data_IF_498333876362
#
_entry.id   IF_498333876362
#
_cell.length_a   1.000
_cell.length_b   1.000
_cell.length_c   1.000
_cell.angle_alpha   90.00
_cell.angle_beta   90.00
_cell.angle_gamma   90.00
#
_symmetry.space_group_name_H-M   'P 1'
#
loop_
_entity.id
_entity.type
_entity.pdbx_description
1 polymer ?
#
# COMPACT_ATOMS: atom_id res chain seq x y z
N UNK A 1 -11.93 -24.43 15.41
CA UNK A 1 -11.36 -23.19 14.47
C UNK A 1 -9.74 -23.34 15.07
N UNK A 2 -9.32 -23.21 14.33
CA UNK A 2 -7.60 -22.95 14.07
C UNK A 2 -7.52 -21.61 15.70
N UNK A 3 -6.08 -22.21 16.10
CA UNK A 3 -5.74 -21.28 16.87
C UNK A 3 -5.32 -19.94 16.40
N UNK A 4 -4.92 -18.84 17.01
CA UNK A 4 -4.46 -17.77 16.31
C UNK A 4 -3.22 -17.20 17.47
N UNK A 5 -2.01 -16.66 16.71
CA UNK A 5 -1.47 -16.13 17.49
C UNK A 5 -1.33 -14.48 16.48
N UNK A 6 -0.96 -13.41 17.49
CA UNK A 6 -1.15 -12.09 16.95
C UNK A 6 0.11 -11.87 17.48
N UNK A 7 0.83 -11.24 16.58
CA UNK A 7 2.46 -10.35 16.88
C UNK A 7 2.26 -9.19 16.49
N UNK A 8 2.77 -8.16 17.40
CA UNK A 8 2.92 -6.94 17.30
C UNK A 8 3.82 -6.31 17.77
N UNK A 9 4.85 -5.79 17.02
CA UNK A 9 6.52 -5.02 16.79
C UNK A 9 6.07 -3.56 16.99
N UNK A 10 6.27 -3.69 18.48
CA UNK A 10 6.58 -1.65 18.69
C UNK A 10 8.04 -1.51 18.72
N UNK A 11 8.17 0.12 18.68
CA UNK A 11 8.90 0.82 19.05
C UNK A 11 8.81 2.16 18.73
N UNK A 12 8.29 2.92 19.86
CA UNK A 12 8.16 3.80 20.40
C UNK A 12 6.67 4.24 19.83
N UNK A 13 6.04 5.27 19.77
CA UNK A 13 5.05 5.52 19.35
C UNK A 13 3.99 5.74 20.12
N UNK A 14 4.25 5.89 21.66
CA UNK A 14 2.62 5.46 22.46
C UNK A 14 1.35 5.74 22.48
N UNK A 15 2.11 7.00 22.31
CA UNK A 15 0.84 8.18 21.53
C UNK A 15 -0.38 7.27 20.47
N UNK A 16 0.53 6.33 19.95
CA UNK A 16 -0.53 5.65 18.87
C UNK A 16 -1.29 4.14 20.16
N UNK A 17 -1.09 3.65 20.40
CA UNK A 17 -1.02 2.45 20.91
C UNK A 17 -2.34 2.54 21.50
N UNK A 18 -2.72 3.14 22.54
CA UNK A 18 -4.11 3.58 22.73
C UNK A 18 -5.24 2.76 21.99
N UNK A 19 -4.98 3.43 20.76
CA UNK A 19 -6.00 3.49 19.87
C UNK A 19 -6.34 1.66 18.98
N UNK A 20 -4.65 1.47 18.61
CA UNK A 20 -4.37 0.61 18.35
C UNK A 20 -5.13 -0.50 19.02
N UNK A 21 -4.75 -0.82 20.48
CA UNK A 21 -4.98 -2.24 21.41
C UNK A 21 -6.52 -1.49 21.84
N UNK A 22 -7.24 -0.73 21.71
CA UNK A 22 -8.79 -0.71 21.35
C UNK A 22 -9.15 -1.13 20.21
N UNK A 23 -8.88 -1.08 19.18
CA UNK A 23 -9.31 -1.81 17.66
C UNK A 23 -8.93 -3.06 17.82
N UNK A 24 -7.76 -3.76 18.23
CA UNK A 24 -7.53 -4.91 18.39
C UNK A 24 -8.30 -5.36 19.21
N UNK A 25 -8.46 -4.92 20.75
CA UNK A 25 -9.66 -5.52 21.20
C UNK A 25 -11.03 -6.22 20.56
N UNK A 26 -11.43 -5.29 19.74
CA UNK A 26 -12.63 -5.57 19.00
C UNK A 26 -12.36 -6.70 18.02
N UNK A 27 -11.16 -6.60 17.23
CA UNK A 27 -11.03 -7.13 16.19
C UNK A 27 -10.39 -8.50 15.94
N UNK A 28 -9.97 -9.08 17.42
CA UNK A 28 -9.84 -10.34 17.92
C UNK A 28 -10.63 -11.35 17.40
N UNK A 29 -10.25 -12.65 17.27
CA UNK A 29 -11.28 -13.72 17.21
C UNK A 29 -11.14 -14.39 19.21
N UNK A 30 -11.93 -15.21 19.56
CA UNK A 30 -11.81 -15.24 20.52
C UNK A 30 -10.66 -16.04 20.94
N UNK A 31 -9.92 -16.44 22.21
CA UNK A 31 -8.47 -17.24 22.68
C UNK A 31 -7.38 -16.97 21.74
N UNK A 32 -7.48 -15.72 21.29
CA UNK A 32 -6.21 -15.54 20.43
C UNK A 32 -5.09 -15.24 21.53
N UNK A 33 -3.72 -16.12 20.92
CA UNK A 33 -2.86 -15.41 21.98
C UNK A 33 -2.17 -14.48 21.00
N UNK A 34 -1.65 -13.19 22.01
CA UNK A 34 -1.14 -12.03 21.55
C UNK A 34 0.43 -11.63 22.16
N UNK A 35 1.36 -11.47 21.24
CA UNK A 35 2.84 -11.22 21.37
C UNK A 35 2.74 -9.83 21.20
N UNK A 36 3.47 -9.21 22.00
CA UNK A 36 4.10 -7.34 22.10
C UNK A 36 5.66 -7.72 21.75
N UNK A 37 6.44 -7.22 20.89
CA UNK A 37 7.60 -7.20 20.85
C UNK A 37 8.31 -6.15 20.90
N UNK A 38 8.42 -5.51 22.47
CA UNK A 38 9.38 -4.17 22.32
C UNK A 38 10.48 -4.07 21.91
N UNK A 39 10.67 -3.04 21.04
CA UNK A 39 12.18 -3.31 20.33
C UNK A 39 13.02 -2.59 20.91
N UNK A 40 13.44 -2.50 22.32
CA UNK A 40 13.94 -1.79 22.64
C UNK A 40 13.69 0.00 22.56
N UNK A 41 12.58 0.21 22.89
CA UNK A 41 12.01 1.44 22.72
C UNK A 41 12.47 2.44 23.80
N UNK A 42 12.60 4.29 24.00
CA UNK A 42 12.65 4.81 25.10
C UNK A 42 11.90 5.05 25.60
N UNK A 43 10.69 5.17 25.33
CA UNK A 43 9.44 5.20 25.64
C UNK A 43 8.73 3.92 26.26
N UNK A 44 7.85 4.19 27.55
CA UNK A 44 7.27 3.10 28.51
C UNK A 44 6.23 1.80 27.73
N UNK A 45 6.19 1.73 26.21
CA UNK A 45 5.15 1.04 25.59
C UNK A 45 4.45 -0.19 26.04
N UNK A 46 5.41 -0.69 27.45
CA UNK A 46 4.58 -2.19 27.47
C UNK A 46 4.14 -1.70 28.39
N UNK A 47 3.81 -0.74 29.42
CA UNK A 47 3.28 -0.45 30.19
C UNK A 47 2.16 0.03 29.37
N UNK A 48 1.50 0.61 28.36
CA UNK A 48 0.71 0.70 27.55
C UNK A 48 -0.52 -0.57 27.30
N UNK A 49 0.19 -1.39 27.56
CA UNK A 49 -0.25 -3.25 26.65
C UNK A 49 -1.79 -2.83 28.00
N UNK A 50 -2.97 -2.66 27.24
CA UNK A 50 -3.86 -3.26 28.04
C UNK A 50 -4.39 -4.37 28.71
N UNK A 51 -5.33 -4.99 29.42
CA UNK A 51 -6.32 -6.19 29.66
C UNK A 51 -7.12 -6.23 28.17
N UNK A 52 -6.87 -7.60 27.64
CA UNK A 52 -7.80 -8.01 26.28
C UNK A 52 -8.48 -8.79 26.37
N UNK A 53 -9.93 -8.46 26.67
CA UNK A 53 -10.66 -10.06 27.28
C UNK A 53 -10.84 -10.86 26.31
N UNK A 54 -10.78 -10.63 24.92
CA UNK A 54 -10.78 -11.80 24.06
C UNK A 54 -10.11 -12.66 23.55
N UNK A 55 -8.43 -12.28 24.64
CA UNK A 55 -6.93 -13.05 24.27
C UNK A 55 -7.42 -14.03 25.47
N UNK A 56 -6.50 -14.92 24.70
CA UNK A 56 -6.18 -16.31 25.86
C UNK A 56 -5.19 -16.14 26.71
N UNK A 57 -3.87 -15.60 26.34
CA UNK A 57 -3.08 -15.06 26.44
C UNK A 57 -2.41 -13.65 25.91
N UNK A 58 -1.56 -12.31 27.03
CA UNK A 58 -0.99 -11.90 26.11
C UNK A 58 0.44 -12.03 26.83
N UNK A 59 1.90 -11.99 26.29
CA UNK A 59 2.85 -11.91 26.54
C UNK A 59 3.93 -10.76 25.59
N UNK A 60 4.74 -10.00 26.91
CA UNK A 60 5.39 -9.10 26.32
C UNK A 60 6.99 -9.07 26.08
N UNK A 61 7.41 -9.10 25.07
CA UNK A 61 8.55 -9.40 25.44
C UNK A 61 9.73 -8.02 24.37
N UNK A 62 10.95 -8.03 25.28
CA UNK A 62 11.45 -6.62 25.53
C UNK A 62 12.78 -7.34 24.59
N UNK A 63 13.02 -6.86 23.43
CA UNK A 63 14.41 -7.02 22.89
C UNK A 63 16.06 -5.98 23.34
N UNK A 64 16.60 -6.45 23.58
CA UNK A 64 18.42 -5.65 24.68
C UNK A 64 18.53 -4.01 23.76
N UNK A 65 18.23 -4.34 22.07
CA UNK A 65 18.46 -3.77 21.52
C UNK A 65 17.73 -3.52 20.18
N UNK A 66 17.90 -2.12 19.69
CA UNK A 66 16.54 -2.46 18.74
C UNK A 66 16.83 -2.99 17.32
N UNK A 67 16.64 -3.80 17.10
CA UNK A 67 16.79 -4.86 15.81
C UNK A 67 15.90 -4.80 14.68
N UNK A 68 15.30 -3.64 15.03
CA UNK A 68 14.11 -2.95 13.47
C UNK A 68 13.27 -3.96 13.55
N UNK A 69 12.34 -3.49 12.19
CA UNK A 69 11.20 -4.74 12.18
C UNK A 69 10.83 -5.93 12.03
N UNK A 70 12.40 -6.23 11.25
CA UNK A 70 12.03 -7.93 11.42
C UNK A 70 13.00 -8.28 12.30
N UNK A 71 13.65 -7.95 12.73
CA UNK A 71 14.29 -8.51 13.94
C UNK A 71 13.29 -8.51 15.01
N UNK A 72 12.54 -7.88 15.21
CA UNK A 72 11.37 -7.62 16.33
C UNK A 72 10.05 -8.83 16.16
N UNK A 73 10.34 -8.75 14.39
CA UNK A 73 8.66 -9.85 14.19
C UNK A 73 9.20 -11.30 14.02
N UNK A 74 10.49 -11.56 14.04
CA UNK A 74 11.09 -12.84 14.35
C UNK A 74 11.09 -13.26 15.61
N UNK A 75 11.33 -12.58 16.65
CA UNK A 75 10.66 -12.82 18.17
C UNK A 75 9.57 -13.25 18.22
N UNK A 76 8.70 -12.50 17.49
CA UNK A 76 7.11 -13.09 17.52
C UNK A 76 6.82 -14.16 16.97
N UNK A 77 7.46 -14.73 15.51
CA UNK A 77 7.73 -15.89 14.68
C UNK A 77 8.01 -16.84 16.50
N UNK A 78 9.26 -17.10 16.83
CA UNK A 78 9.47 -17.54 17.83
C UNK A 78 8.51 -17.85 19.25
N UNK A 79 8.25 -16.78 19.54
CA UNK A 79 7.23 -16.96 20.10
C UNK A 79 5.76 -17.43 20.57
N UNK A 80 5.13 -17.24 19.35
CA UNK A 80 4.20 -17.85 18.14
C UNK A 80 3.98 -19.31 18.67
N UNK A 81 2.65 -19.72 19.23
CA UNK A 81 2.36 -21.03 19.29
C UNK A 81 0.75 -21.62 18.40
N UNK A 82 0.24 -20.79 17.74
CA UNK A 82 -1.03 -20.47 17.25
C UNK A 82 -0.93 -21.43 15.48
N UNK A 83 -1.96 -22.05 14.83
CA UNK A 83 -2.15 -22.86 13.62
C UNK A 83 -1.68 -21.36 13.02
N UNK A 84 -2.67 -20.28 13.21
CA UNK A 84 -2.22 -19.11 12.28
C UNK A 84 -1.82 -18.13 13.13
N UNK A 85 -0.56 -17.61 12.29
CA UNK A 85 0.43 -16.38 13.00
C UNK A 85 -0.22 -15.21 11.64
N UNK A 86 -0.67 -13.79 12.91
CA UNK A 86 -0.96 -13.03 11.98
C UNK A 86 0.14 -11.73 13.13
N UNK A 87 0.64 -10.64 11.60
CA UNK A 87 1.56 -10.03 12.34
C UNK A 87 0.74 -8.44 11.88
N UNK A 88 0.60 -7.62 13.00
CA UNK A 88 0.07 -6.33 13.08
C UNK A 88 1.18 -5.49 13.12
N UNK A 89 1.72 -3.82 12.03
CA UNK A 89 2.26 -2.97 13.10
C UNK A 89 1.10 -2.14 14.28
N UNK A 90 1.57 -1.81 14.85
CA UNK A 90 1.34 -0.79 15.79
C UNK A 90 0.62 0.61 15.46
N UNK A 91 0.79 1.12 14.35
CA UNK A 91 0.48 2.04 13.95
C UNK A 91 -0.85 2.13 13.28
N UNK A 92 -1.64 1.11 13.25
CA UNK A 92 -3.09 0.47 12.75
C UNK A 92 -4.01 1.05 13.38
N UNK A 93 -5.21 1.54 12.94
CA UNK A 93 -7.11 1.22 13.22
C UNK A 93 -7.96 -0.22 12.78
N UNK A 94 -7.84 -1.16 13.47
CA UNK A 94 -8.18 -2.08 12.94
C UNK A 94 -10.18 -1.96 12.65
N UNK A 95 -10.03 -2.58 11.40
CA UNK A 95 -12.18 -2.52 11.52
C UNK A 95 -12.12 -4.01 12.58
N UNK A 96 -13.44 -4.26 12.85
CA UNK A 96 -13.67 -5.14 13.75
C UNK A 96 -13.83 -6.51 13.19
N UNK A 97 -14.32 -6.85 11.84
CA UNK A 97 -13.56 -7.96 11.11
C UNK A 97 -12.11 -8.45 10.71
N UNK A 98 -11.69 -7.37 10.79
CA UNK A 98 -9.81 -7.30 10.53
C UNK A 98 -9.28 -8.52 10.33
N UNK A 99 -9.35 -8.94 11.29
CA UNK A 99 -8.12 -10.67 12.08
C UNK A 99 -8.99 -11.59 11.50
N UNK A 100 -10.66 -11.66 11.71
CA UNK A 100 -10.81 -12.65 11.42
C UNK A 100 -11.43 -12.97 10.11
N UNK A 101 -11.32 -11.92 9.22
CA UNK A 101 -11.52 -12.19 7.52
C UNK A 101 -10.13 -12.66 7.26
N UNK A 102 -9.19 -12.50 7.50
CA UNK A 102 -7.61 -13.30 7.11
C UNK A 102 -7.63 -14.89 7.23
N UNK A 103 -8.22 -14.78 8.75
CA UNK A 103 -8.42 -16.09 9.77
C UNK A 103 -9.20 -17.07 8.93
N UNK A 104 -10.33 -16.88 8.56
CA UNK A 104 -11.08 -17.36 8.24
C UNK A 104 -10.39 -17.51 6.10
N UNK A 105 -10.04 -16.42 5.58
CA UNK A 105 -9.92 -16.94 4.30
C UNK A 105 -8.26 -18.08 4.39
N UNK A 106 -7.77 -17.84 5.08
CA UNK A 106 -6.89 -18.95 5.36
C UNK A 106 -7.17 -20.33 5.07
N UNK A 107 -7.68 -20.56 6.34
CA UNK A 107 -8.69 -21.41 6.49
C UNK A 107 -9.62 -22.29 5.89
N UNK A 108 -10.10 -21.43 4.88
CA UNK A 108 -11.37 -22.12 4.05
C UNK A 108 -10.53 -22.27 2.78
N UNK A 109 -9.21 -21.69 2.55
CA UNK A 109 -8.57 -21.56 1.43
C UNK A 109 -7.68 -22.96 1.24
N UNK A 110 -6.97 -22.70 0.04
CA UNK A 110 -6.51 -24.40 -1.07
C UNK A 110 -4.72 -24.47 0.15
N UNK A 111 -4.71 -25.34 -0.27
CA UNK A 111 -3.32 -25.63 0.94
C UNK A 111 -1.68 -24.98 0.32
N UNK A 112 -2.40 -24.19 -0.67
CA UNK A 112 -0.81 -22.85 -1.82
C UNK A 112 -1.59 -21.94 -0.79
N UNK A 113 -2.18 -21.35 -0.81
CA UNK A 113 -2.50 -19.99 0.50
C UNK A 113 -1.31 -19.22 0.99
N UNK A 114 -0.08 -18.66 0.96
CA UNK A 114 1.28 -18.06 1.68
C UNK A 114 0.44 -16.87 2.10
N UNK A 115 0.84 -15.61 2.11
CA UNK A 115 1.05 -14.82 2.79
C UNK A 115 -0.64 -13.82 2.03
N UNK A 116 -1.44 -13.39 3.46
CA UNK A 116 -2.84 -12.82 3.14
C UNK A 116 -2.42 -11.26 3.88
N UNK A 117 -2.89 -10.73 3.11
CA UNK A 117 -2.90 -9.28 4.08
C UNK A 117 -4.38 -8.64 3.51
N UNK A 118 -4.45 -7.70 4.47
CA UNK A 118 -5.48 -6.75 4.67
C UNK A 118 -5.49 -5.53 3.23
N UNK A 119 -6.94 -4.79 3.15
CA UNK A 119 -6.77 -3.14 2.46
C UNK A 119 -6.38 -2.53 3.58
N UNK A 120 -5.21 -1.75 2.93
CA UNK A 120 -5.68 -0.23 3.84
C UNK A 120 -5.61 1.13 3.33
N UNK A 121 -6.02 1.49 4.30
CA UNK A 121 -6.83 2.98 4.35
C UNK A 121 -5.85 4.24 4.62
N UNK A 122 -5.78 5.37 4.06
CA UNK A 122 -4.91 6.52 4.62
C UNK A 122 -6.13 6.87 5.96
N UNK A 123 -5.95 7.16 7.38
CA UNK A 123 -7.00 7.50 8.12
C UNK A 123 -7.38 8.93 8.11
N UNK A 124 -6.69 9.72 7.15
CA UNK A 124 -7.01 10.99 6.97
C UNK A 124 -7.40 11.41 5.82
N UNK A 125 -7.24 10.68 4.89
CA UNK A 125 -8.25 10.85 3.72
C UNK A 125 -9.01 9.88 3.20
N UNK A 126 -9.46 8.96 3.96
CA UNK A 126 -10.27 7.49 3.57
C UNK A 126 -9.99 6.72 2.23
N UNK A 127 -8.75 7.26 2.09
CA UNK A 127 -8.08 6.35 0.44
C UNK A 127 -7.65 5.47 0.59
N UNK A 128 -7.73 4.22 -0.28
CA UNK A 128 -6.89 3.28 -0.64
C UNK A 128 -5.38 3.26 -0.33
N UNK A 129 -4.51 2.96 0.79
CA UNK A 129 -3.00 2.77 0.61
C UNK A 129 -2.66 1.81 -0.32
N UNK A 130 -2.93 0.50 0.39
CA UNK A 130 -2.92 -0.66 -0.42
C UNK A 130 -3.63 -1.77 -0.87
N UNK A 131 -3.79 -2.39 -1.63
CA UNK A 131 -4.75 -3.55 -1.82
C UNK A 131 -3.72 -4.46 -2.85
N UNK A 132 -1.83 -4.56 -2.35
CA UNK A 132 -1.36 -5.28 -3.05
C UNK A 132 -0.13 -4.53 -3.31
N UNK A 133 0.85 -5.22 -4.21
CA UNK A 133 2.28 -4.20 -4.75
C UNK A 133 1.79 -5.00 -6.12
N UNK A 134 2.53 -4.38 -7.05
CA UNK A 134 2.64 -5.17 -8.68
C UNK A 134 4.44 -4.53 -8.71
N UNK A 135 5.00 -5.31 -9.71
CA UNK A 135 6.66 -4.31 -10.21
C UNK A 135 6.09 -3.95 -11.34
N UNK A 136 6.79 -3.38 -11.76
CA UNK A 136 7.62 -2.49 -13.02
C UNK A 136 9.11 -3.09 -13.05
N UNK A 137 8.95 -2.95 -14.14
CA UNK A 137 10.67 -3.57 -14.28
C UNK A 137 11.86 -3.25 -13.64
N UNK A 138 11.71 -2.42 -12.73
CA UNK A 138 13.09 -1.31 -11.77
C UNK A 138 12.20 -0.83 -10.82
N UNK A 139 10.54 -1.53 -10.56
CA UNK A 139 9.87 -0.28 -9.16
C UNK A 139 8.98 -1.46 -8.49
N UNK A 140 8.34 -1.02 -7.72
CA UNK A 140 7.40 -1.71 -6.77
C UNK A 140 6.29 -0.47 -6.48
N UNK A 141 5.37 -0.28 -6.82
CA UNK A 141 4.04 -0.15 -6.66
C UNK A 141 3.10 -0.75 -5.79
N UNK A 142 2.35 -0.05 -4.93
CA UNK A 142 0.94 -0.16 -4.24
C UNK A 142 0.02 0.35 -5.31
N UNK A 143 -0.80 -0.86 -5.67
CA UNK A 143 -1.62 -0.63 -7.01
C UNK A 143 -3.01 0.09 -6.24
N UNK A 144 -3.41 0.68 -7.12
CA UNK A 144 -4.66 1.39 -6.76
C UNK A 144 -4.54 2.19 -6.08
N UNK A 145 -3.84 2.98 -4.86
CA UNK A 145 -3.47 3.73 -4.13
C UNK A 145 -4.09 5.34 -4.44
N UNK A 146 -4.27 5.23 -3.65
CA UNK A 146 -5.26 7.02 -3.69
C UNK A 146 -6.79 6.79 -4.27
N UNK A 147 -7.32 5.65 -4.48
CA UNK A 147 -8.82 5.63 -5.20
C UNK A 147 -9.63 5.67 -4.13
N UNK A 148 -10.56 6.26 -4.25
CA UNK A 148 -11.78 5.75 -2.66
C UNK A 148 -11.91 4.34 -2.44
N UNK A 149 -11.89 4.32 -1.21
CA UNK A 149 -11.72 2.78 0.04
C UNK A 149 -13.06 1.82 -0.72
N UNK A 150 -14.15 2.39 -1.71
CA UNK A 150 -15.78 1.80 -1.98
C UNK A 150 -14.52 1.66 -3.60
N UNK A 151 -13.94 1.86 -4.17
CA UNK A 151 -14.00 2.00 -5.48
C UNK A 151 -13.64 0.49 -6.10
N UNK A 152 -14.39 -0.22 -7.00
CA UNK A 152 -14.92 -1.49 -7.31
C UNK A 152 -13.07 -2.00 -7.03
N UNK A 153 -12.27 -1.61 -7.79
CA UNK A 153 -11.17 -1.96 -7.71
C UNK A 153 -10.46 -2.28 -6.67
N UNK A 154 -10.32 -1.60 -5.45
CA UNK A 154 -10.14 -1.76 -4.08
C UNK A 154 -11.02 -2.88 -3.67
N UNK A 155 -12.09 -3.21 -3.65
CA UNK A 155 -13.12 -4.09 -2.91
C UNK A 155 -13.16 -5.58 -3.99
N UNK A 156 -11.84 -6.05 -4.51
CA UNK A 156 -11.78 -7.08 -4.88
C UNK A 156 -10.56 -8.09 -4.34
N UNK A 157 -11.02 -9.05 -3.54
CA UNK A 157 -9.73 -10.03 -2.99
C UNK A 157 -9.39 -10.57 -4.09
N UNK A 158 -7.95 -10.71 -4.10
CA UNK A 158 -7.41 -10.99 -5.12
C UNK A 158 -5.48 -11.61 -5.15
N UNK A 159 -5.49 -12.29 -6.05
CA UNK A 159 -4.14 -13.01 -5.55
C UNK A 159 -2.88 -11.86 -6.46
N UNK A 160 -1.88 -10.96 -5.45
CA UNK A 160 -1.08 -10.29 -5.34
C UNK A 160 0.55 -11.31 -5.60
N UNK A 161 1.40 -10.56 -6.36
CA UNK A 161 3.09 -10.68 -5.72
C UNK A 161 2.82 -10.73 -4.31
N UNK A 162 2.68 -9.55 -3.66
CA UNK A 162 2.87 -8.90 -2.62
C UNK A 162 1.78 -8.32 -1.65
N UNK A 163 1.59 -8.40 -0.48
CA UNK A 163 1.15 -7.64 0.67
C UNK A 163 2.03 -6.79 1.60
N UNK A 164 1.40 -5.99 1.72
CA UNK A 164 2.27 -5.24 2.96
C UNK A 164 2.44 -5.70 4.11
N UNK A 165 3.75 -5.64 5.01
CA UNK A 165 3.68 -6.31 6.51
C UNK A 165 3.05 -5.63 7.53
N UNK A 166 2.20 -4.65 6.78
CA UNK A 166 1.78 -3.97 7.79
C UNK A 166 0.46 -4.85 8.57
N UNK A 167 0.04 -5.62 7.59
CA UNK A 167 -0.98 -6.54 8.08
C UNK A 167 -0.38 -7.51 7.15
N UNK A 168 -0.17 -8.69 8.01
CA UNK A 168 -0.13 -10.18 7.25
C UNK A 168 -0.43 -11.25 8.06
N UNK A 169 -1.35 -11.95 7.54
CA UNK A 169 -1.13 -13.81 8.10
C UNK A 169 -0.87 -14.43 7.27
N UNK A 170 -0.38 -16.01 7.58
CA UNK A 170 -0.45 -16.65 7.49
C UNK A 170 -0.28 -18.32 8.00
N UNK A 171 -0.10 -19.55 7.77
CA UNK A 171 -0.49 -20.85 8.47
C UNK A 171 1.10 -20.55 9.17
N UNK A 172 1.08 -21.22 10.30
CA UNK A 172 2.78 -21.47 11.03
C UNK A 172 3.51 -22.35 10.19
N UNK A 173 2.99 -23.22 9.24
CA UNK A 173 3.26 -24.19 8.34
C UNK A 173 3.92 -23.03 7.22
N UNK A 174 3.55 -22.13 6.78
CA UNK A 174 4.44 -21.28 5.77
C UNK A 174 5.37 -20.58 6.65
N UNK A 175 5.31 -20.10 8.03
CA UNK A 175 6.40 -19.24 8.83
C UNK A 175 7.73 -20.48 8.86
N UNK A 176 7.06 -21.34 9.21
CA UNK A 176 8.36 -22.42 9.15
C UNK A 176 9.08 -23.11 7.92
N UNK A 177 8.69 -23.16 6.73
CA UNK A 177 8.75 -23.41 5.40
C UNK A 177 9.41 -22.05 5.25
N UNK A 178 9.11 -20.71 5.21
CA UNK A 178 9.91 -19.21 4.78
C UNK A 178 11.22 -19.25 5.76
N UNK A 179 11.32 -19.62 6.73
CA UNK A 179 12.18 -19.32 8.08
C UNK A 179 11.93 -17.67 8.48
N UNK A 180 13.24 -16.96 9.23
CA UNK A 180 12.59 -16.02 9.20
C UNK A 180 13.37 -14.64 8.42
N UNK A 181 12.66 -13.75 8.51
CA UNK A 181 12.56 -12.32 8.24
C UNK A 181 14.06 -11.96 7.73
N UNK A 182 14.96 -11.57 6.69
CA UNK A 182 15.72 -11.43 6.64
C UNK A 182 16.49 -9.87 7.35
N UNK A 183 16.99 -10.13 7.93
CA UNK A 183 17.35 -8.88 8.99
C UNK A 183 18.76 -7.74 8.43
N UNK A 184 18.83 -8.35 7.13
CA UNK A 184 19.71 -7.26 6.28
C UNK A 184 18.65 -6.26 5.67
N UNK A 185 17.23 -6.20 5.60
CA UNK A 185 15.90 -5.55 5.21
C UNK A 185 15.61 -4.53 6.04
N UNK A 186 16.02 -4.87 7.80
CA UNK A 186 15.61 -4.02 9.01
C UNK A 186 14.16 -3.77 9.02
N UNK A 187 13.98 -2.80 8.16
CA UNK A 187 12.55 -2.03 8.30
C UNK A 187 12.09 -1.82 7.10
N UNK A 188 12.94 -2.31 5.64
CA UNK A 188 12.25 -1.83 4.44
C UNK A 188 12.57 -3.31 3.39
N UNK A 189 11.36 -3.04 2.70
CA UNK A 189 11.10 -4.45 1.81
C UNK A 189 11.23 -5.78 2.59
N UNK A 190 11.26 -6.08 3.73
CA UNK A 190 11.10 -7.21 4.40
C UNK A 190 9.60 -8.38 4.06
N UNK A 191 8.29 -7.30 4.22
CA UNK A 191 7.31 -8.29 3.35
C UNK A 191 7.56 -8.02 2.10
N UNK A 192 8.06 -7.50 0.98
CA UNK A 192 8.25 -7.92 -0.18
C UNK A 192 9.33 -9.27 -0.85
N UNK A 193 10.66 -9.49 0.29
CA UNK A 193 11.04 -10.64 1.03
C UNK A 193 10.35 -11.61 1.16
N UNK A 194 9.58 -11.60 1.83
CA UNK A 194 8.73 -12.25 2.68
C UNK A 194 8.05 -13.49 1.47
N UNK A 195 7.13 -12.42 0.96
CA UNK A 195 5.91 -12.77 -0.28
C UNK A 195 6.71 -13.50 -2.02
N UNK A 196 7.62 -13.05 -1.69
CA UNK A 196 8.60 -13.25 -3.05
C UNK A 196 9.25 -14.98 -2.61
N UNK A 197 9.59 -15.00 -1.51
CA UNK A 197 10.23 -16.26 -0.76
C UNK A 197 8.80 -17.12 -1.02
N UNK A 198 7.59 -16.68 -0.70
CA UNK A 198 6.44 -17.80 -0.46
C UNK A 198 6.40 -18.12 -1.76
N UNK A 199 6.05 -17.67 -2.86
CA UNK A 199 6.40 -17.63 -4.36
C UNK A 199 7.24 -18.65 -4.88
N UNK A 200 8.36 -18.17 -4.37
CA UNK A 200 9.57 -19.44 -5.03
C UNK A 200 9.29 -20.92 -4.64
N UNK A 201 9.04 -20.95 -3.67
CA UNK A 201 7.97 -22.48 -3.19
C UNK A 201 7.12 -23.31 -3.42
N UNK A 202 6.28 -21.98 -4.77
CA UNK A 202 4.70 -22.33 -4.94
C UNK A 202 3.41 -21.93 -4.23
N UNK A 203 3.67 -21.07 -3.44
CA UNK A 203 2.57 -20.63 -2.78
C UNK A 203 2.50 -18.98 -3.16
N UNK A 204 0.84 -18.78 -2.86
CA UNK A 204 0.37 -17.73 -3.48
C UNK A 204 -0.25 -16.26 -2.41
N UNK A 205 0.14 -15.38 -2.96
CA UNK A 205 -0.11 -13.86 -1.59
C UNK A 205 -1.36 -13.53 -2.00
N UNK A 206 -2.33 -13.34 -1.33
CA UNK A 206 -3.86 -13.00 -1.52
C UNK A 206 -3.82 -11.08 -0.84
N UNK A 207 -4.58 -10.49 -1.06
CA UNK A 207 -5.02 -9.47 -0.84
C UNK A 207 -6.51 -10.04 -0.68
N UNK A 208 -6.76 -10.14 0.76
CA UNK A 208 -8.16 -10.01 1.53
C UNK A 208 -9.03 -8.73 1.35
N UNK A 209 -9.85 -8.31 0.61
CA UNK A 209 -10.42 -7.02 0.91
C UNK A 209 -11.55 -6.83 1.81
N UNK A 210 -12.20 -7.98 2.23
CA UNK A 210 -13.13 -8.18 3.26
C UNK A 210 -12.26 -7.92 5.11
N UNK A 211 -11.13 -7.74 4.68
CA UNK A 211 -9.79 -7.51 6.33
C UNK A 211 -9.79 -5.79 5.95
N UNK A 212 -10.25 -5.29 6.97
CA UNK A 212 -9.62 -3.71 6.76
C UNK A 212 -9.13 -3.03 7.81
N UNK A 213 -7.93 -2.14 7.38
CA UNK A 213 -7.40 -1.45 8.41
C UNK A 213 -7.21 -0.14 8.10
N UNK A 214 -7.07 1.06 8.82
CA UNK A 214 -6.15 2.20 8.74
C UNK A 214 -5.03 2.29 9.11
N UNK A 215 -4.10 3.02 8.68
CA UNK A 215 -2.81 3.19 8.97
C UNK A 215 -2.27 4.14 8.81
N UNK A 216 -1.62 4.41 9.70
CA UNK A 216 -1.25 5.73 10.18
C UNK A 216 0.14 6.15 9.20
N UNK A 217 1.23 4.68 8.60
CA UNK A 217 2.33 5.35 8.30
C UNK A 217 3.54 6.06 9.14
N UNK A 218 5.27 5.79 9.07
CA UNK A 218 6.05 6.76 9.93
C UNK A 218 6.14 7.49 11.07
N UNK A 219 5.13 5.97 11.52
CA UNK A 219 5.47 6.55 13.17
C UNK A 219 6.37 6.40 14.58
N UNK A 220 7.93 5.44 13.58
CA UNK A 220 8.71 5.37 14.64
C UNK A 220 10.15 6.11 14.23
N UNK A 221 9.57 7.38 13.60
CA UNK A 221 10.42 8.12 13.61
C UNK A 221 11.90 8.34 12.51
N UNK A 222 12.84 8.57 12.69
CA UNK A 222 13.79 9.01 11.63
C UNK A 222 14.49 7.40 11.66
N UNK A 223 14.63 6.73 12.78
CA UNK A 223 15.23 5.71 12.76
C UNK A 223 14.42 4.54 11.76
N UNK A 224 13.50 4.79 11.08
CA UNK A 224 12.62 3.88 10.11
C UNK A 224 13.56 4.18 8.78
N UNK A 225 14.00 5.53 8.83
CA UNK A 225 15.09 5.62 7.36
C UNK A 225 16.60 4.94 7.51
N UNK A 226 16.73 4.49 8.70
CA UNK A 226 18.77 3.61 8.91
C UNK A 226 17.98 2.89 8.24
N UNK A 227 19.46 2.58 7.71
CA UNK A 227 20.29 1.65 6.97
C UNK A 227 18.82 1.35 5.35
N UNK A 228 17.93 2.62 4.97
CA UNK A 228 17.50 2.23 3.82
C UNK A 228 18.04 1.82 2.71
N UNK A 229 19.30 2.88 2.34
CA UNK A 229 20.04 2.71 0.82
C UNK A 229 20.29 0.43 1.54
N UNK A 230 21.15 0.50 2.42
CA UNK A 230 21.34 -1.22 2.24
C UNK A 230 20.60 -2.22 2.35
N UNK A 231 19.21 -1.69 2.57
CA UNK A 231 18.11 -2.63 2.45
C UNK A 231 17.70 -2.68 1.02
N UNK A 232 17.64 -1.67 0.28
CA UNK A 232 17.60 -1.15 -0.98
C UNK A 232 18.61 -1.98 -1.99
N UNK A 233 19.77 -1.46 -1.75
CA UNK A 233 21.13 -2.65 -2.31
C UNK A 233 20.25 -4.19 -1.63
N UNK A 234 20.23 -4.95 -1.20
CA UNK A 234 20.10 -6.17 -0.50
C UNK A 234 18.95 -6.61 -0.98
N UNK A 235 17.62 -6.00 -1.33
CA UNK A 235 16.77 -6.38 -2.02
C UNK A 235 16.96 -6.47 -3.18
N UNK A 236 17.33 -5.75 -4.07
CA UNK A 236 17.31 -6.00 -5.29
C UNK A 236 18.30 -6.92 -5.86
N UNK A 237 19.45 -6.54 -5.22
CA UNK A 237 20.67 -7.88 -5.44
C UNK A 237 19.95 -8.96 -5.60
N UNK A 238 18.83 -9.44 -4.23
CA UNK A 238 18.32 -10.51 -4.27
C UNK A 238 17.29 -11.22 -5.82
N UNK A 239 16.78 -9.86 -5.33
CA UNK A 239 15.34 -10.35 -6.52
C UNK A 239 15.14 -9.57 -8.07
N UNK A 240 16.24 -9.01 -8.33
CA UNK A 240 16.11 -8.03 -9.79
C UNK A 240 16.30 -9.49 -10.59
N UNK A 241 15.30 -9.75 -11.87
CA UNK A 241 15.09 -10.73 -12.62
C UNK A 241 14.64 -12.09 -11.99
N UNK A 242 14.24 -11.90 -10.87
CA UNK A 242 13.25 -12.65 -9.85
C UNK A 242 12.03 -11.99 -9.50
N UNK A 243 11.39 -12.03 -10.00
CA UNK A 243 9.86 -11.58 -9.59
C UNK A 243 9.39 -11.07 -11.22
N UNK A 244 8.15 -11.22 -11.33
CA UNK A 244 7.01 -11.07 -12.42
C UNK A 244 7.19 -9.46 -12.28
N UNK A 245 7.22 -8.93 -14.00
CA UNK A 245 6.57 -8.09 -14.17
C UNK A 245 5.16 -7.81 -14.60
N UNK A 246 4.56 -7.27 -13.56
CA UNK A 246 2.92 -7.54 -13.23
C UNK A 246 2.21 -6.42 -13.36
N UNK A 247 2.92 -5.26 -13.22
CA UNK A 247 2.18 -3.80 -13.10
C UNK A 247 1.57 -3.44 -14.24
N UNK A 248 1.72 -3.85 -15.74
CA UNK A 248 0.82 -3.76 -16.62
C UNK A 248 -0.60 -4.25 -16.36
N UNK A 249 -0.93 -5.60 -16.11
CA UNK A 249 -2.37 -5.99 -15.46
C UNK A 249 -3.22 -5.23 -14.65
N UNK A 250 -2.70 -4.56 -13.92
CA UNK A 250 -3.35 -3.58 -13.13
C UNK A 250 -3.60 -2.05 -14.16
N UNK A 251 -2.93 -1.94 -14.77
CA UNK A 251 -3.54 -0.84 -16.11
C UNK A 251 -3.97 -1.28 -16.59
N UNK A 252 -4.60 -2.40 -17.30
CA UNK A 252 -5.29 -3.07 -18.22
C UNK A 252 -6.59 -3.28 -17.39
N UNK A 253 -6.93 -3.38 -15.79
CA UNK A 253 -7.83 -3.43 -15.00
C UNK A 253 -8.51 -2.07 -14.93
N UNK A 254 -7.55 -1.07 -14.61
CA UNK A 254 -7.94 0.33 -14.45
C UNK A 254 -8.25 0.73 -15.88
N UNK A 255 -7.40 1.05 -16.60
CA UNK A 255 -8.17 1.38 -18.12
C UNK A 255 -9.96 0.96 -18.57
N UNK A 256 -9.81 -0.47 -18.11
CA UNK A 256 -10.76 -1.19 -18.64
C UNK A 256 -12.16 -0.99 -18.09
N UNK A 257 -11.84 -0.39 -16.27
CA UNK A 257 -12.78 0.22 -15.75
C UNK A 257 -13.41 1.72 -16.48
N UNK A 258 -12.32 2.25 -16.55
CA UNK A 258 -13.02 3.81 -16.80
C UNK A 258 -13.48 3.45 -18.20
N UNK A 259 -13.04 2.82 -19.16
CA UNK A 259 -13.27 2.59 -20.35
C UNK A 259 -15.17 2.41 -20.12
N UNK A 260 -15.61 1.45 -19.42
CA UNK A 260 -16.70 1.06 -19.47
C UNK A 260 -17.82 2.24 -18.64
N UNK A 261 -16.76 3.00 -17.68
CA UNK A 261 -17.83 4.10 -16.91
C UNK A 261 -17.36 5.42 -18.17
N UNK A 262 -16.57 5.24 -18.43
CA UNK A 262 -16.73 6.90 -19.41
C UNK A 262 -16.00 6.82 -20.82
N UNK A 263 -17.32 6.06 -21.61
CA UNK A 263 -17.09 5.75 -23.30
C UNK A 263 -17.17 6.91 -23.67
N UNK A 264 -17.20 8.03 -23.27
CA UNK A 264 -16.82 9.19 -24.32
C UNK A 264 -15.14 9.52 -24.58
N UNK A 265 -14.25 8.30 -23.83
CA UNK A 265 -12.56 8.36 -24.56
C UNK A 265 -12.28 7.64 -25.11
N UNK A 266 -13.65 6.41 -25.68
CA UNK A 266 -13.47 5.52 -27.24
C UNK A 266 -13.16 6.25 -28.64
N UNK A 267 -13.06 7.94 -28.84
CA UNK A 267 -12.55 8.55 -29.50
C UNK A 267 -11.21 8.74 -30.09
N UNK A 268 -11.09 9.06 -31.39
CA UNK A 268 -9.66 8.96 -31.70
C UNK A 268 -9.21 10.86 -31.21
N UNK A 269 -8.16 10.68 -31.16
CA UNK A 269 -7.90 12.61 -30.70
C UNK A 269 -6.86 12.44 -29.58
N UNK A 270 -6.76 11.92 -28.49
CA UNK A 270 -6.31 11.85 -27.02
C UNK A 270 -4.56 12.29 -27.11
N UNK A 271 -4.49 13.44 -26.54
CA UNK A 271 -2.68 13.46 -26.36
C UNK A 271 -2.42 13.24 -24.83
N UNK A 272 -1.26 12.49 -25.04
CA UNK A 272 -0.78 12.07 -24.21
C UNK A 272 0.43 13.01 -23.74
N UNK A 273 -0.20 13.87 -22.29
CA UNK A 273 0.79 14.53 -21.13
C UNK A 273 1.83 13.90 -20.24
N UNK A 274 3.15 13.54 -20.31
CA UNK A 274 3.64 12.90 -19.24
C UNK A 274 4.47 13.42 -18.53
N UNK A 275 3.81 13.58 -17.29
CA UNK A 275 4.61 14.29 -16.21
C UNK A 275 5.06 13.22 -15.07
N UNK A 276 5.59 12.29 -15.78
CA UNK A 276 6.06 11.48 -14.62
C UNK A 276 7.68 11.59 -14.35
N UNK A 277 8.10 10.75 -13.52
CA UNK A 277 9.78 10.74 -13.42
C UNK A 277 9.78 9.16 -13.45
N UNK A 278 9.52 8.26 -13.88
CA UNK A 278 9.42 6.75 -13.91
C UNK A 278 9.53 6.46 -15.11
N UNK A 279 10.38 5.48 -15.01
CA UNK A 279 10.55 4.69 -15.89
C UNK A 279 9.06 3.57 -16.70
N UNK A 280 7.92 3.55 -15.55
CA UNK A 280 6.75 2.47 -15.18
C UNK A 280 5.90 3.47 -16.24
N UNK A 281 5.97 4.79 -16.76
CA UNK A 281 5.64 5.49 -17.65
C UNK A 281 5.07 4.57 -19.02
N UNK A 282 6.11 4.30 -19.38
CA UNK A 282 6.24 3.58 -20.59
C UNK A 282 5.34 2.31 -20.55
N UNK A 283 5.26 1.52 -19.65
CA UNK A 283 3.85 0.66 -19.28
C UNK A 283 2.70 0.68 -19.41
N UNK A 284 2.57 2.23 -18.41
CA UNK A 284 1.30 3.04 -18.48
C UNK A 284 0.84 3.69 -20.08
N UNK A 285 1.56 3.92 -20.59
CA UNK A 285 0.92 4.55 -22.00
C UNK A 285 1.18 3.58 -23.18
N UNK A 286 2.09 2.04 -23.14
CA UNK A 286 1.93 0.97 -24.14
C UNK A 286 0.75 0.60 -23.90
N UNK A 287 -0.12 0.59 -22.46
CA UNK A 287 -1.04 -0.43 -22.31
C UNK A 287 -2.69 0.77 -22.78
N UNK A 288 -2.37 2.29 -22.54
CA UNK A 288 -3.34 3.06 -23.02
C UNK A 288 -2.97 3.04 -24.73
N UNK A 289 -1.95 3.33 -25.45
CA UNK A 289 -2.12 2.85 -27.16
C UNK A 289 -2.65 1.30 -27.97
N UNK A 290 -2.97 0.46 -26.52
CA UNK A 290 -3.05 -0.73 -27.07
C UNK A 290 -4.81 -0.86 -26.50
N UNK A 291 -5.17 0.29 -26.30
CA UNK A 291 -6.84 0.35 -26.21
C UNK A 291 -7.39 1.50 -27.02
N UNK A 292 -6.28 2.95 -27.18
CA UNK A 292 -6.96 4.01 -27.99
C UNK A 292 -6.02 4.07 -29.68
N UNK A 293 -6.32 3.70 -30.25
CA UNK A 293 -6.22 4.03 -31.89
C UNK A 293 -6.30 6.22 -31.97
N UNK A 294 -4.97 5.95 -32.19
CA UNK A 294 -4.66 7.52 -33.01
C UNK A 294 -4.17 8.50 -31.73
N UNK A 295 -3.81 7.99 -30.73
CA UNK A 295 -3.03 8.71 -29.89
C UNK A 295 -1.87 9.08 -30.33
N UNK A 296 -2.14 11.16 -30.09
CA UNK A 296 -0.33 11.41 -30.44
C UNK A 296 0.10 11.73 -29.28
N UNK A 297 1.78 11.63 -29.22
CA UNK A 297 2.21 11.45 -27.78
C UNK A 297 2.62 12.87 -27.77
N UNK A 298 2.38 13.82 -26.72
CA UNK A 298 2.79 14.74 -26.69
C UNK A 298 3.91 15.31 -25.86
N UNK A 299 5.47 15.20 -25.75
CA UNK A 299 6.03 16.28 -25.18
C UNK A 299 6.12 16.23 -23.42
N UNK A 300 7.27 15.78 -22.83
CA UNK A 300 7.54 15.97 -21.43
C UNK A 300 7.24 17.76 -20.93
N UNK A 301 6.59 17.81 -20.49
CA UNK A 301 6.11 19.42 -19.66
C UNK A 301 7.66 20.21 -18.98
N UNK A 302 8.17 21.09 -18.97
CA UNK A 302 8.89 21.48 -18.71
C UNK A 302 9.31 21.01 -17.07
N UNK A 303 9.94 20.08 -16.77
CA UNK A 303 10.34 19.85 -15.23
C UNK A 303 11.91 20.72 -15.21
N UNK A 304 11.85 21.90 -14.89
CA UNK A 304 13.26 22.68 -14.27
C UNK A 304 14.03 21.83 -14.43
N UNK A 305 15.08 21.47 -15.27
CA UNK A 305 16.44 20.89 -14.91
C UNK A 305 17.28 21.12 -13.92
N UNK A 306 17.42 21.17 -12.93
CA UNK A 306 18.49 21.31 -11.59
C UNK A 306 19.05 19.93 -11.31
N UNK A 307 20.44 19.90 -11.05
CA UNK A 307 21.26 18.81 -10.74
C UNK A 307 20.84 17.30 -10.23
N UNK A 308 21.34 16.25 -10.47
CA UNK A 308 20.74 15.09 -9.92
C UNK A 308 20.04 14.38 -8.88
N UNK A 309 20.64 15.37 -7.95
CA UNK A 309 20.19 15.13 -6.17
C UNK A 309 18.90 15.62 -5.94
N UNK A 310 18.62 16.66 -7.05
CA UNK A 310 17.31 18.41 -6.27
C UNK A 310 16.54 17.82 -7.30
N UNK A 311 16.45 16.46 -8.12
CA UNK A 311 15.23 16.52 -9.20
C UNK A 311 14.18 15.46 -8.48
N UNK A 312 14.33 14.80 -6.99
CA UNK A 312 13.01 14.14 -6.56
C UNK A 312 12.16 15.41 -5.61
N UNK A 313 12.29 16.61 -5.95
CA UNK A 313 11.83 17.46 -4.63
C UNK A 313 11.33 18.93 -5.73
N UNK A 314 11.70 18.98 -6.86
CA UNK A 314 10.96 20.15 -7.37
C UNK A 314 9.51 19.59 -7.81
N UNK A 315 8.15 20.84 -7.35
CA UNK A 315 7.20 20.77 -7.54
C UNK A 315 6.67 20.84 -9.20
N UNK A 316 5.48 20.15 -9.59
CA UNK A 316 5.47 19.96 -10.98
C UNK A 316 4.40 21.32 -11.46
N UNK A 317 5.30 22.09 -12.46
CA UNK A 317 5.00 23.21 -13.07
C UNK A 317 3.79 22.54 -14.18
N UNK A 318 2.70 22.96 -14.40
CA UNK A 318 2.15 22.91 -15.46
C UNK A 318 2.00 23.99 -16.36
N UNK A 319 2.47 24.07 -17.36
CA UNK A 319 2.35 25.07 -18.39
C UNK A 319 1.16 25.35 -18.95
N UNK A 320 0.93 26.92 -18.44
CA UNK A 320 -0.18 28.11 -18.50
C UNK A 320 -0.90 27.56 -19.88
N UNK A 321 -0.33 27.88 -21.41
CA UNK A 321 -0.99 27.43 -22.37
C UNK A 321 -1.51 26.38 -22.37
N UNK A 322 -1.41 25.20 -22.16
CA UNK A 322 -1.58 23.93 -21.86
C UNK A 322 -3.44 24.27 -21.02
N UNK A 323 -3.40 25.38 -20.13
CA UNK A 323 -5.06 25.31 -19.50
C UNK A 323 -5.89 25.88 -20.38
N UNK A 324 -5.44 26.65 -21.66
CA UNK A 324 -6.17 27.43 -22.07
C UNK A 324 -6.54 26.07 -23.91
N UNK A 325 -5.73 25.53 -24.47
CA UNK A 325 -5.72 24.31 -25.27
C UNK A 325 -7.60 23.45 -25.30
N UNK A 326 -7.95 23.86 -26.29
CA UNK A 326 -9.53 23.12 -26.37
C UNK A 326 -9.11 21.60 -26.40
N UNK A 327 -8.17 20.88 -26.49
CA UNK A 327 -8.48 19.41 -26.91
C UNK A 327 -8.01 19.02 -25.72
N UNK A 328 -8.55 17.58 -25.95
CA UNK A 328 -8.33 16.99 -24.64
C UNK A 328 -6.96 16.36 -24.27
N UNK A 329 -6.45 16.24 -22.79
CA UNK A 329 -5.47 15.45 -22.89
C UNK A 329 -5.40 14.36 -21.60
N UNK A 330 -4.31 13.19 -21.68
CA UNK A 330 -4.15 12.21 -20.60
C UNK A 330 -3.05 12.48 -19.99
N UNK A 331 -3.20 13.15 -18.35
CA UNK A 331 -1.86 13.23 -17.32
C UNK A 331 -1.02 12.02 -17.50
N UNK A 332 -0.49 11.49 -17.58
CA UNK A 332 0.41 10.71 -17.11
C UNK A 332 1.75 10.92 -15.79
N UNK A 333 1.01 10.63 -14.33
CA UNK A 333 1.95 11.11 -13.74
C UNK A 333 2.06 10.18 -12.52
N UNK A 334 3.42 10.43 -11.73
CA UNK A 334 4.34 9.57 -10.30
C UNK A 334 2.99 9.01 -9.56
N UNK A 335 2.03 10.27 -8.93
CA UNK A 335 1.09 10.09 -7.90
C UNK A 335 0.20 11.28 -8.09
N UNK A 336 -1.43 10.79 -7.99
CA UNK A 336 -2.57 11.60 -7.90
C UNK A 336 -2.26 13.15 -6.59
N UNK A 337 -0.82 12.92 -6.22
CA UNK A 337 -0.80 13.98 -5.13
C UNK A 337 -0.23 15.06 -5.90
N UNK A 338 0.50 15.00 -6.56
CA UNK A 338 1.23 15.59 -7.47
C UNK A 338 0.07 16.41 -8.14
N UNK A 339 -0.74 16.36 -8.36
CA UNK A 339 -1.83 16.92 -9.24
C UNK A 339 -2.71 17.46 -8.07
N UNK A 340 -2.91 17.64 -7.21
CA UNK A 340 -3.21 18.51 -5.83
C UNK A 340 -3.02 19.79 -5.34
N UNK A 341 -1.76 19.65 -5.48
CA UNK A 341 -0.92 21.06 -6.07
C UNK A 341 -0.95 21.86 -6.69
N UNK A 342 -1.81 21.36 -7.78
CA UNK A 342 -1.78 22.20 -8.65
C UNK A 342 -3.55 22.36 -9.47
N UNK A 343 -4.21 22.51 -8.44
CA UNK A 343 -5.73 21.81 -8.17
C UNK A 343 -6.17 23.23 -9.35
N UNK A 344 -5.98 24.64 -8.85
CA UNK A 344 -6.33 26.10 -9.23
C UNK A 344 -5.66 25.84 -10.74
N UNK A 345 -5.05 25.10 -11.39
CA UNK A 345 -4.51 24.51 -12.92
C UNK A 345 -5.82 23.86 -13.56
N UNK A 346 -5.83 23.00 -13.02
CA UNK A 346 -7.14 22.25 -12.90
C UNK A 346 -8.52 22.62 -13.13
N UNK A 347 -8.78 23.51 -12.33
CA UNK A 347 -10.04 24.59 -12.18
C UNK A 347 -9.80 25.37 -13.45
N UNK A 348 -8.90 25.39 -13.97
CA UNK A 348 -8.99 26.94 -14.99
C UNK A 348 -9.45 25.91 -16.50
N UNK A 349 -8.32 24.87 -16.25
CA UNK A 349 -8.52 23.69 -17.20
C UNK A 349 -10.04 23.31 -17.82
N UNK A 350 -10.53 22.89 -16.49
CA UNK A 350 -12.10 22.19 -16.63
C UNK A 350 -13.32 23.13 -17.32
N UNK A 351 -12.72 24.60 -17.58
CA UNK A 351 -13.33 25.93 -17.74
C UNK A 351 -13.43 25.77 -19.70
N UNK A 352 -12.72 25.20 -20.46
CA UNK A 352 -11.80 24.69 -21.79
C UNK A 352 -12.60 23.41 -21.76
N UNK A 353 -12.05 22.28 -21.28
CA UNK A 353 -11.87 21.14 -21.20
C UNK A 353 -13.78 20.56 -20.45
N UNK A 354 -14.18 19.60 -20.88
CA UNK A 354 -15.27 19.19 -19.52
C UNK A 354 -14.75 17.84 -19.21
N UNK A 355 -13.88 16.92 -19.71
CA UNK A 355 -13.16 16.18 -19.04
C UNK A 355 -12.07 15.51 -19.96
N UNK A 356 -10.91 14.91 -18.88
CA UNK A 356 -9.98 14.67 -19.24
C UNK A 356 -9.37 12.92 -18.08
N UNK A 357 -8.53 12.41 -18.78
CA UNK A 357 -7.85 11.56 -18.13
C UNK A 357 -6.59 11.30 -16.50
N UNK A 358 -6.47 10.93 -16.20
CA UNK A 358 -5.91 11.38 -15.66
C UNK A 358 -4.98 9.58 -15.36
N UNK A 359 -4.21 9.22 -15.39
CA UNK A 359 -2.92 8.46 -15.07
C UNK A 359 -1.91 8.32 -13.89
N UNK A 360 -2.53 7.84 -13.05
CA UNK A 360 -1.47 7.64 -11.90
C UNK A 360 -0.21 6.37 -11.48
N UNK A 361 1.32 6.18 -11.57
CA UNK A 361 1.86 5.20 -11.79
C UNK A 361 1.43 4.01 -10.73
N UNK A 362 0.77 4.21 -10.20
CA UNK A 362 0.26 3.22 -9.36
C UNK A 362 -0.89 2.87 -9.80
N UNK A 363 -1.04 2.35 -11.09
CA UNK A 363 -2.43 1.93 -11.43
C UNK A 363 -3.89 2.19 -11.32
N UNK A 364 -3.15 3.68 -11.28
CA UNK A 364 -5.19 4.38 -10.32
C UNK A 364 -5.29 5.59 -11.49
N UNK A 365 -6.27 4.81 -12.31
CA UNK A 365 -6.66 5.72 -13.49
C UNK A 365 -8.04 6.08 -13.24
N UNK A 366 -8.49 7.81 -13.16
CA UNK A 366 -9.35 8.33 -12.89
C UNK A 366 -9.89 9.09 -14.16
N UNK A 367 -11.08 9.97 -14.19
CA UNK A 367 -11.33 11.21 -15.01
C UNK A 367 -11.05 12.44 -14.17
N UNK A 368 -10.96 13.72 -14.65
CA UNK A 368 -10.68 14.82 -13.86
C UNK A 368 -12.36 15.26 -13.02
N UNK A 369 -13.14 14.94 -13.05
CA UNK A 369 -14.34 14.77 -12.44
C UNK A 369 -14.46 13.63 -11.20
N UNK A 370 -14.00 12.65 -11.15
CA UNK A 370 -13.47 11.87 -10.50
C UNK A 370 -12.25 12.77 -9.17
N UNK A 371 -11.39 12.82 -9.60
CA UNK A 371 -10.34 13.50 -9.26
C UNK A 371 -10.77 14.49 -8.40
N UNK A 372 -11.17 15.38 -8.87
CA UNK A 372 -12.04 16.63 -8.04
C UNK A 372 -12.89 16.53 -7.32
N UNK A 373 -14.24 15.47 -7.13
CA UNK A 373 -14.69 14.65 -6.12
C UNK A 373 -14.21 14.05 -5.28
N UNK A 374 -13.01 13.22 -5.39
CA UNK A 374 -12.26 12.53 -4.30
C UNK A 374 -11.30 13.71 -3.43
N UNK A 375 -11.08 14.84 -4.37
CA UNK A 375 -9.87 15.35 -3.68
C UNK A 375 -10.71 17.23 -3.41
N UNK A 376 -12.15 17.42 -3.46
CA UNK A 376 -13.26 18.30 -2.58
C UNK A 376 -12.60 18.31 -1.15
N UNK A 377 -12.23 19.03 -0.53
CA UNK A 377 -12.11 19.04 1.05
C UNK A 377 -13.86 18.84 1.71
N UNK A 378 -13.26 17.29 2.70
CA UNK A 378 -14.51 16.60 3.09
C UNK A 378 -15.01 17.87 4.22
N UNK A 379 -16.14 18.40 4.08
CA UNK A 379 -16.90 19.35 5.05
C UNK A 379 -16.78 18.90 6.06
N UNK A 380 -16.38 18.62 7.25
CA UNK A 380 -16.01 18.35 8.63
C UNK A 380 -17.11 17.48 9.30
N UNK A 381 -16.98 16.36 9.05
CA UNK A 381 -18.06 14.91 9.26
C UNK A 381 -17.52 13.75 10.40
N UNK A 382 -16.22 13.67 10.49
CA UNK A 382 -15.59 13.62 11.58
C UNK A 382 -15.29 13.70 12.92
N UNK A 383 -16.30 14.09 13.34
CA UNK A 383 -15.91 14.27 14.67
C UNK A 383 -15.43 13.25 15.41
N UNK A 384 -14.48 12.90 16.08
CA UNK A 384 -13.73 11.86 16.41
C UNK A 384 -14.16 11.73 18.24
N UNK A 385 -15.39 11.69 18.81
CA UNK A 385 -15.56 11.82 20.24
C UNK A 385 -14.25 10.87 20.75
N UNK A 386 -13.72 12.04 21.52
CA UNK A 386 -12.54 11.59 22.13
C UNK A 386 -13.10 10.52 23.44
#
# INVERSE_FOLDING_TARGET
MPTVSVIVPVFNGIEHLPAFFASLAAALPVDTEVIVVDDASTQPVLDAVPELPRAASVACIRNDVNLGNSGAVNRGFEAATGDIVVQLNSDLVLDAGCVTAMVDFIAGGADDVGIVGSKLIYPTTGRTQSVGMAFGQHSKRHVYRHLPEDHPLCCRTREVQVVTGATAAMTRRVVEALGPLDDRLYNHNLDLDHCLRAREIGLRNFMCTDSLAYHWRNRSGPIRYARVEAAEAAFWGKWTGRYDVDLARFFDEALDHVLATAPQFEGPGLTVLDLSRSSDQEIAIERLEARWKGIGRTIQPFRQMSNNAERLSLPLVLPHWISQDPNPYVYVVDSHQELEENAMWFTQRRSVVAEELIIDLNASVCTTSEFFAWHSPMVDSVQYTT
#
